data_IF_883875074671
#
_entry.id   IF_883875074671
#
_cell.length_a   1.000
_cell.length_b   1.000
_cell.length_c   1.000
_cell.angle_alpha   90.00
_cell.angle_beta   90.00
_cell.angle_gamma   90.00
#
_symmetry.space_group_name_H-M   'P 1'
#
loop_
_entity.id
_entity.type
_entity.pdbx_description
1 polymer ?
#
# COMPACT_ATOMS: atom_id res chain seq x y z
N UNK A 1 -13.15 14.53 24.01
CA UNK A 1 -12.03 13.58 23.74
C UNK A 1 -12.16 13.49 21.94
N UNK A 2 -12.47 14.38 21.25
CA UNK A 2 -12.95 13.93 19.64
C UNK A 2 -11.95 14.28 18.78
N UNK A 3 -10.63 14.63 19.27
CA UNK A 3 -10.21 15.42 18.08
C UNK A 3 -9.17 14.61 17.15
N UNK A 4 -8.98 13.03 17.54
CA UNK A 4 -8.07 12.06 16.86
C UNK A 4 -8.79 11.29 15.55
N UNK A 5 -9.66 11.23 15.46
CA UNK A 5 -10.92 10.70 14.59
C UNK A 5 -10.73 10.78 13.62
N UNK A 6 -11.15 12.54 13.22
CA UNK A 6 -11.26 13.33 12.13
C UNK A 6 -10.11 13.56 11.26
N UNK A 7 -9.24 13.31 12.38
CA UNK A 7 -7.27 13.99 11.36
C UNK A 7 -6.91 13.03 10.61
N UNK A 8 -7.02 11.42 11.30
CA UNK A 8 -6.56 10.07 10.45
C UNK A 8 -7.80 9.89 9.55
N UNK A 9 -8.96 9.98 9.37
CA UNK A 9 -9.82 10.11 7.98
C UNK A 9 -9.09 11.18 6.90
N UNK A 10 -8.93 11.74 7.28
CA UNK A 10 -7.99 12.69 6.33
C UNK A 10 -7.42 12.59 5.87
N UNK A 11 -5.81 11.96 6.67
CA UNK A 11 -4.99 10.84 6.10
C UNK A 11 -4.83 10.29 4.95
N UNK A 12 -5.80 9.29 5.47
CA UNK A 12 -5.98 8.35 4.04
C UNK A 12 -6.80 8.54 2.90
N UNK A 13 -7.83 9.55 3.06
CA UNK A 13 -8.38 10.27 2.33
C UNK A 13 -7.64 11.24 1.39
N UNK A 14 -6.65 11.80 1.49
CA UNK A 14 -6.33 13.07 1.11
C UNK A 14 -4.89 12.95 1.27
N UNK A 15 -4.13 12.61 2.19
CA UNK A 15 -2.66 12.85 2.10
C UNK A 15 -2.02 11.33 1.44
N UNK A 16 -2.98 10.08 1.56
CA UNK A 16 -2.05 8.67 1.07
C UNK A 16 -2.58 9.45 -0.74
N UNK A 17 -3.58 9.48 -1.27
CA UNK A 17 -3.81 9.49 -2.19
C UNK A 17 -2.69 10.56 -2.95
N UNK A 18 -2.35 11.88 -2.07
CA UNK A 18 -1.14 12.55 -2.84
C UNK A 18 0.05 11.87 -3.10
N UNK A 19 0.09 11.20 -1.78
CA UNK A 19 1.44 10.39 -1.35
C UNK A 19 2.15 9.00 -2.47
N UNK A 20 0.60 8.66 -3.17
CA UNK A 20 0.75 8.03 -4.26
C UNK A 20 1.36 8.55 -5.62
N UNK A 21 0.92 9.68 -5.83
CA UNK A 21 1.19 10.77 -6.99
C UNK A 21 2.99 11.36 -6.76
N UNK A 22 3.01 11.62 -5.42
CA UNK A 22 4.57 12.31 -5.73
C UNK A 22 5.50 11.26 -4.65
N UNK A 23 5.56 10.34 -3.92
CA UNK A 23 6.32 9.55 -3.54
C UNK A 23 6.90 8.13 -4.67
N UNK A 24 7.67 7.43 -5.00
CA UNK A 24 8.15 6.86 -5.74
C UNK A 24 7.67 5.50 -5.13
N UNK A 25 8.31 5.33 -3.46
CA UNK A 25 8.51 4.14 -2.54
C UNK A 25 6.99 3.83 -2.44
N UNK A 26 6.34 4.88 -2.03
CA UNK A 26 4.72 4.68 -1.70
C UNK A 26 4.04 4.08 -2.94
N UNK A 27 3.92 4.49 -3.91
CA UNK A 27 3.31 4.49 -5.36
C UNK A 27 3.63 2.43 -5.82
N UNK A 28 5.04 2.56 -5.75
CA UNK A 28 5.74 1.34 -6.16
C UNK A 28 5.11 0.12 -5.21
N UNK A 29 4.90 0.38 -3.81
CA UNK A 29 4.60 -1.53 -2.80
C UNK A 29 3.02 -0.60 -3.04
N UNK A 30 2.11 0.47 -3.38
CA UNK A 30 0.90 0.32 -3.43
C UNK A 30 0.93 -0.75 -4.58
N UNK A 31 1.32 -0.52 -6.27
CA UNK A 31 1.28 -1.13 -7.08
C UNK A 31 1.92 -3.00 -7.15
N UNK A 32 2.55 -3.22 -5.70
CA UNK A 32 2.92 -4.15 -5.77
C UNK A 32 1.62 -5.24 -5.16
N UNK A 33 1.40 -4.65 -4.16
CA UNK A 33 -0.21 -5.17 -3.59
C UNK A 33 -1.37 -5.42 -4.69
N UNK A 34 -1.03 -4.52 -5.49
CA UNK A 34 -2.17 -4.82 -6.59
C UNK A 34 -1.77 -5.79 -7.32
N UNK A 35 -0.81 -6.59 -7.68
CA UNK A 35 -0.51 -7.19 -8.70
C UNK A 35 -0.10 -8.57 -7.89
N UNK A 36 -0.39 -8.26 -6.45
CA UNK A 36 -0.16 -9.34 -5.97
C UNK A 36 -1.37 -10.19 -5.62
N UNK A 37 -2.31 -9.14 -5.17
CA UNK A 37 -3.91 -9.41 -5.57
C UNK A 37 -4.31 -10.03 -6.62
N UNK A 38 -4.18 -8.93 -7.78
CA UNK A 38 -4.51 -9.92 -9.29
C UNK A 38 -4.39 -11.78 -9.56
N UNK A 39 -3.06 -11.88 -9.06
CA UNK A 39 -2.09 -12.97 -9.25
C UNK A 39 -2.78 -13.51 -8.13
N UNK A 40 -2.73 -13.81 -6.94
CA UNK A 40 -3.93 -14.08 -6.33
C UNK A 40 -5.44 -14.64 -6.52
N UNK A 41 -5.78 -13.43 -7.42
CA UNK A 41 -7.23 -14.14 -7.63
C UNK A 41 -7.26 -14.76 -8.99
N UNK A 42 -6.84 -14.80 -10.02
CA UNK A 42 -6.06 -15.61 -11.32
C UNK A 42 -5.69 -17.31 -10.60
N UNK A 43 -4.89 -17.40 -9.68
CA UNK A 43 -4.80 -18.62 -8.87
C UNK A 43 -6.47 -19.19 -8.11
N UNK A 44 -7.27 -18.53 -7.56
CA UNK A 44 -8.30 -19.15 -6.82
C UNK A 44 -8.87 -18.95 -8.29
N UNK A 45 -9.15 -18.70 -9.41
CA UNK A 45 -10.35 -19.22 -10.33
C UNK A 45 -10.01 -20.42 -10.96
N UNK A 46 -8.64 -21.14 -10.52
CA UNK A 46 -7.99 -22.00 -11.38
C UNK A 46 -7.03 -22.26 -12.76
N UNK A 47 -7.32 -20.57 -12.67
CA UNK A 47 -6.29 -20.23 -13.77
C UNK A 47 -5.12 -20.06 -12.97
N UNK A 48 -4.28 -21.16 -13.41
CA UNK A 48 -2.61 -20.41 -12.79
C UNK A 48 -1.75 -20.04 -14.43
N UNK A 49 -2.62 -19.14 -15.29
CA UNK A 49 -2.20 -19.27 -16.49
C UNK A 49 -1.01 -17.85 -16.46
N UNK A 50 -0.19 -17.83 -17.40
CA UNK A 50 0.28 -17.10 -17.56
C UNK A 50 -0.17 -15.64 -16.97
N UNK A 51 -0.59 -15.33 -17.25
CA UNK A 51 -0.98 -14.40 -16.67
C UNK A 51 -0.92 -14.03 -14.85
N UNK A 52 -1.58 -15.17 -14.39
CA UNK A 52 -1.19 -14.57 -12.97
C UNK A 52 -0.02 -15.04 -12.29
N UNK A 53 1.14 -15.80 -13.50
CA UNK A 53 2.56 -15.83 -13.38
C UNK A 53 3.55 -14.34 -13.55
N UNK A 54 2.90 -13.75 -14.58
CA UNK A 54 3.27 -12.47 -14.83
C UNK A 54 3.15 -10.84 -13.82
N UNK A 55 1.63 -11.49 -13.12
CA UNK A 55 1.13 -10.65 -12.29
C UNK A 55 2.17 -10.74 -10.69
N UNK A 56 2.30 -11.74 -10.67
CA UNK A 56 3.47 -12.25 -9.17
C UNK A 56 4.54 -11.58 -9.36
N UNK A 57 5.32 -11.97 -11.05
CA UNK A 57 6.38 -11.27 -11.11
C UNK A 57 6.67 -9.80 -10.87
N UNK A 58 5.52 -8.68 -11.64
CA UNK A 58 5.34 -7.70 -11.32
C UNK A 58 5.27 -7.41 -10.10
N UNK A 59 4.71 -8.36 -9.16
CA UNK A 59 4.58 -7.69 -7.72
C UNK A 59 5.85 -7.64 -7.04
N UNK A 60 6.76 -8.85 -7.30
CA UNK A 60 7.56 -8.73 -6.51
C UNK A 60 8.70 -7.71 -7.16
N UNK A 61 8.45 -7.34 -8.75
CA UNK A 61 9.79 -6.15 -8.93
C UNK A 61 9.22 -4.76 -8.58
N UNK A 62 7.97 -4.33 -8.02
CA UNK A 62 7.71 -3.47 -7.57
C UNK A 62 8.01 -3.39 -5.89
N UNK A 63 7.21 -5.09 -5.40
CA UNK A 63 8.14 -4.77 -4.02
C UNK A 63 9.78 -4.25 -3.71
N UNK A 64 10.38 -4.61 -4.71
CA UNK A 64 12.18 -4.63 -4.68
C UNK A 64 12.07 -3.09 -4.92
N UNK A 65 11.57 -2.46 -5.74
CA UNK A 65 11.49 -0.93 -5.93
C UNK A 65 11.68 -0.21 -5.12
N UNK A 66 10.16 -0.63 -4.97
CA UNK A 66 9.74 -0.04 -3.11
C UNK A 66 11.21 0.39 -2.09
N UNK A 67 11.06 -1.22 -1.85
CA UNK A 67 12.42 -1.38 -0.70
C UNK A 67 13.27 -0.41 -0.89
N UNK A 68 14.21 -0.34 -2.28
CA UNK A 68 15.25 0.30 -2.95
C UNK A 68 14.92 1.74 -2.42
N UNK A 69 14.26 2.42 -3.05
CA UNK A 69 13.79 3.61 -3.37
C UNK A 69 13.34 3.88 -1.59
N UNK A 70 12.48 3.56 -1.22
CA UNK A 70 12.43 3.86 0.74
C UNK A 70 13.78 3.66 1.33
N UNK A 71 14.84 2.94 1.00
CA UNK A 71 16.06 3.26 1.54
C UNK A 71 16.79 4.08 1.54
N UNK A 72 17.07 4.40 -0.04
CA UNK A 72 17.36 5.99 -0.29
C UNK A 72 17.05 7.04 -0.06
N UNK A 73 15.66 7.04 0.31
CA UNK A 73 14.88 7.83 1.24
C UNK A 73 15.00 8.29 2.56
N UNK A 74 15.19 6.94 3.20
CA UNK A 74 15.24 6.86 4.74
C UNK A 74 17.02 7.02 5.43
N UNK A 75 17.81 7.32 3.76
CA UNK A 75 19.18 7.62 4.45
C UNK A 75 19.72 8.99 3.88
N UNK A 76 18.18 9.94 3.79
CA UNK A 76 18.18 11.45 3.29
C UNK A 76 17.58 12.20 4.73
N UNK A 77 16.97 12.95 4.39
CA UNK A 77 15.73 13.86 5.03
C UNK A 77 14.27 13.50 4.74
N UNK A 78 14.55 12.11 4.55
CA UNK A 78 12.80 11.04 4.06
C UNK A 78 11.82 11.85 5.21
N UNK A 79 10.80 11.85 4.01
CA UNK A 79 9.27 12.25 4.45
C UNK A 79 8.92 10.65 5.33
N UNK A 80 8.76 11.38 6.72
CA UNK A 80 8.56 9.93 7.44
C UNK A 80 7.08 9.19 7.46
N UNK A 81 6.04 10.07 6.76
CA UNK A 81 4.98 9.40 6.46
C UNK A 81 4.90 8.85 5.21
N UNK A 82 5.69 8.89 4.55
CA UNK A 82 5.94 7.99 3.24
C UNK A 82 6.43 6.55 3.50
N UNK A 83 7.30 6.58 4.87
CA UNK A 83 7.92 5.72 5.09
C UNK A 83 7.09 4.63 5.78
N UNK A 84 6.26 5.42 6.95
CA UNK A 84 5.37 5.16 7.82
C UNK A 84 4.51 3.70 6.81
N UNK A 85 3.62 4.59 5.62
CA UNK A 85 2.70 4.36 4.86
C UNK A 85 3.64 3.03 4.10
N UNK A 86 5.20 2.82 3.43
CA UNK A 86 5.29 1.79 3.03
C UNK A 86 5.54 0.63 4.22
N UNK A 87 5.74 1.21 5.54
CA UNK A 87 5.94 -0.59 6.28
C UNK A 87 4.34 -0.72 6.40
N UNK A 88 3.38 0.27 6.55
CA UNK A 88 2.11 -0.73 6.57
C UNK A 88 1.45 -1.56 5.02
N UNK A 89 2.24 -0.46 3.80
CA UNK A 89 2.07 -1.27 2.47
C UNK A 89 2.86 -3.13 2.66
N UNK A 90 4.18 -2.77 3.14
CA UNK A 90 4.66 -4.10 2.93
C UNK A 90 4.33 -5.32 4.05
N UNK A 91 3.84 -4.75 5.03
CA UNK A 91 2.91 -5.50 6.04
C UNK A 91 2.07 -6.35 5.38
N UNK A 92 1.33 -5.76 4.69
CA UNK A 92 0.16 -6.17 3.92
C UNK A 92 0.37 -6.97 2.68
N UNK A 93 1.67 -6.81 1.93
CA UNK A 93 2.29 -7.75 1.06
C UNK A 93 2.31 -8.81 1.28
N UNK A 94 3.11 -8.94 2.45
CA UNK A 94 3.99 -10.10 3.42
C UNK A 94 2.59 -11.17 3.96
N UNK A 95 1.24 -10.45 4.55
CA UNK A 95 0.42 -11.19 4.73
C UNK A 95 -0.46 -11.37 3.71
N UNK A 96 -0.11 -10.89 2.62
CA UNK A 96 -0.80 -11.85 1.60
C UNK A 96 0.21 -13.02 0.64
N UNK A 97 0.92 -12.89 0.89
CA UNK A 97 2.44 -14.00 0.42
C UNK A 97 2.50 -14.65 1.39
N UNK A 98 2.14 -14.49 2.85
CA UNK A 98 1.95 -15.86 3.95
C UNK A 98 2.87 -15.19 4.98
N UNK A 99 3.85 -14.49 4.59
CA UNK A 99 5.09 -14.43 5.31
C UNK A 99 4.91 -13.89 6.43
N UNK A 100 4.31 -14.64 7.87
CA UNK A 100 4.57 -14.13 8.94
C UNK A 100 5.53 -13.35 9.70
N UNK A 101 6.88 -14.00 9.18
CA UNK A 101 7.92 -13.41 10.26
C UNK A 101 8.52 -12.26 9.49
N UNK A 102 8.27 -12.23 7.63
CA UNK A 102 8.56 -10.36 7.17
C UNK A 102 7.81 -9.34 7.63
N UNK A 103 6.13 -10.18 7.67
CA UNK A 103 5.25 -8.90 8.33
C UNK A 103 5.71 -8.19 9.74
N UNK A 104 5.95 -9.28 10.51
CA UNK A 104 6.56 -8.88 11.47
C UNK A 104 7.98 -7.92 11.87
N UNK A 105 8.51 -8.43 11.13
CA UNK A 105 9.89 -7.33 11.06
C UNK A 105 9.35 -6.27 9.99
N UNK A 106 8.13 -5.79 8.98
CA UNK A 106 7.90 -4.82 8.53
C UNK A 106 7.27 -3.89 10.11
N UNK A 107 6.61 -4.66 10.93
CA UNK A 107 5.80 -4.05 12.07
C UNK A 107 6.82 -3.45 13.12
N UNK A 108 7.72 -4.11 13.03
CA UNK A 108 8.94 -3.46 14.16
C UNK A 108 9.76 -2.79 13.51
N UNK A 109 10.32 -2.72 12.60
CA UNK A 109 11.27 -1.54 11.88
C UNK A 109 9.92 -0.14 11.78
N UNK A 110 8.86 -0.39 11.64
CA UNK A 110 8.00 0.69 11.60
C UNK A 110 7.67 1.37 12.48
N UNK A 111 7.69 0.48 13.70
CA UNK A 111 7.83 1.08 15.33
C UNK A 111 9.02 1.51 15.75
N UNK A 112 10.28 0.80 15.21
CA UNK A 112 11.41 1.87 15.81
C UNK A 112 11.51 3.09 14.56
N UNK A 113 11.16 3.44 13.81
CA UNK A 113 11.17 4.66 12.91
C UNK A 113 10.46 5.28 13.79
N UNK A 114 9.38 5.18 13.79
CA UNK A 114 8.36 6.68 14.52
C UNK A 114 8.95 6.75 15.99
N UNK A 115 9.22 5.31 16.60
CA UNK A 115 10.16 5.79 17.72
C UNK A 115 11.39 6.92 17.73
N UNK A 116 12.04 6.56 16.83
CA UNK A 116 13.01 7.41 16.52
C UNK A 116 12.97 9.09 16.03
N UNK A 117 12.12 9.18 15.23
CA UNK A 117 11.00 10.44 14.82
C UNK A 117 10.52 11.25 16.12
N UNK A 118 9.60 10.52 17.36
CA UNK A 118 9.12 11.36 18.37
C UNK A 118 10.28 11.87 18.58
N UNK A 119 11.14 10.99 19.21
CA UNK A 119 12.85 11.00 19.63
C UNK A 119 13.78 12.34 19.38
N UNK A 120 13.31 12.75 17.73
CA UNK A 120 13.57 13.85 16.92
C UNK A 120 13.33 14.88 17.13
N UNK A 121 12.05 14.52 17.23
CA UNK A 121 11.29 16.30 17.32
C UNK A 121 10.73 16.42 18.96
N UNK A 122 11.51 15.66 19.58
CA UNK A 122 11.69 16.03 21.42
C UNK A 122 10.14 15.22 22.35
N UNK A 123 9.42 14.55 21.13
CA UNK A 123 8.80 14.13 21.77
C UNK A 123 8.68 12.54 22.17
N UNK A 124 8.08 12.47 23.46
CA UNK A 124 7.92 11.25 24.24
C UNK A 124 7.53 10.03 23.15
N UNK A 125 8.95 9.10 23.41
CA UNK A 125 8.00 7.64 22.99
C UNK A 125 6.93 6.98 23.71
N UNK A 126 5.95 6.72 23.39
CA UNK A 126 5.10 6.21 23.73
C UNK A 126 5.07 4.56 23.27
N UNK A 127 5.50 3.47 24.14
CA UNK A 127 6.03 2.30 23.28
C UNK A 127 4.66 1.07 23.36
N UNK A 128 3.73 1.10 24.21
CA UNK A 128 2.59 -0.08 24.31
C UNK A 128 1.32 0.44 23.09
N UNK A 129 1.60 1.46 23.19
CA UNK A 129 0.25 2.26 21.99
C UNK A 129 0.60 2.29 20.88
N UNK A 130 2.06 2.25 20.31
CA UNK A 130 2.71 2.32 18.86
C UNK A 130 2.28 0.61 17.89
N UNK A 131 2.58 -0.55 18.40
CA UNK A 131 2.00 -1.46 17.64
C UNK A 131 0.58 -2.07 17.92
N UNK A 132 -0.59 -1.61 18.60
CA UNK A 132 -1.63 -1.09 18.92
C UNK A 132 -2.11 -0.10 17.49
N UNK A 133 -1.70 0.67 17.85
CA UNK A 133 -2.02 1.80 16.24
C UNK A 133 -1.57 1.27 15.40
N UNK A 134 -0.45 0.77 15.55
CA UNK A 134 -0.32 0.31 13.69
C UNK A 134 -0.88 -0.64 13.10
N UNK A 135 -1.48 -1.60 14.26
CA UNK A 135 -2.48 -2.92 13.82
C UNK A 135 -4.02 -1.70 13.41
N UNK A 136 -4.08 -1.05 13.85
CA UNK A 136 -5.30 0.07 13.71
C UNK A 136 -5.10 0.91 12.49
N UNK A 137 -3.38 1.11 11.88
CA UNK A 137 -3.34 2.14 10.70
C UNK A 137 -3.45 0.71 9.81
N UNK A 138 -3.01 -0.40 10.02
CA UNK A 138 -3.09 -1.45 9.29
C UNK A 138 -4.66 -2.20 8.89
N UNK A 139 -5.56 -1.78 9.61
CA UNK A 139 -6.92 -2.10 9.51
C UNK A 139 -7.46 -0.86 8.64
N UNK A 140 -6.84 0.31 8.55
CA UNK A 140 -7.82 0.89 7.32
C UNK A 140 -6.77 1.24 6.13
N UNK A 141 -5.50 0.81 6.12
CA UNK A 141 -4.44 0.50 4.85
C UNK A 141 -5.28 -0.83 3.94
N UNK A 142 -5.76 -1.75 4.68
CA UNK A 142 -5.99 -2.88 4.19
C UNK A 142 -7.75 -2.51 3.57
N UNK A 143 -8.45 -1.54 4.17
CA UNK A 143 -9.95 -0.65 3.72
C UNK A 143 -9.60 0.16 2.56
N UNK A 144 -8.38 0.74 2.79
CA UNK A 144 -8.19 1.48 1.51
C UNK A 144 -7.72 1.04 0.45
N UNK A 145 -6.78 0.03 0.20
CA UNK A 145 -6.27 -1.04 -0.67
C UNK A 145 -7.50 -1.87 -1.31
N UNK A 146 -8.55 -2.08 -0.29
CA UNK A 146 -10.07 -2.67 -0.90
C UNK A 146 -10.97 -2.10 -1.89
N UNK A 147 -10.95 -0.54 -1.35
CA UNK A 147 -11.57 0.11 -1.86
C UNK A 147 -11.32 0.62 -3.64
N UNK A 148 -9.77 0.66 -3.46
CA UNK A 148 -9.24 0.26 -4.95
C UNK A 148 -9.14 -0.63 -5.65
N UNK A 149 -9.50 -1.95 -5.61
CA UNK A 149 -9.86 -3.05 -5.74
C UNK A 149 -11.08 -3.01 -7.02
N UNK A 150 -11.83 -2.24 -6.22
CA UNK A 150 -13.37 -1.97 -6.00
C UNK A 150 -13.93 -1.06 -6.98
N UNK A 151 -13.08 -0.20 -7.32
CA UNK A 151 -12.71 1.21 -8.03
C UNK A 151 -12.53 0.73 -9.40
N UNK A 152 -11.35 -0.66 -9.85
CA UNK A 152 -11.13 -0.75 -10.92
C UNK A 152 -11.88 -1.30 -12.49
N UNK A 153 -13.17 -1.61 -11.42
CA UNK A 153 -14.44 -2.05 -12.22
C UNK A 153 -15.37 -1.06 -12.51
N UNK A 154 -15.16 0.01 -12.65
CA UNK A 154 -16.04 1.29 -13.41
C UNK A 154 -14.99 1.95 -14.64
N UNK A 155 -14.03 1.86 -14.57
CA UNK A 155 -13.16 2.19 -15.85
C UNK A 155 -12.82 1.14 -16.77
N UNK A 156 -13.55 0.10 -17.31
CA UNK A 156 -13.78 -0.83 -18.04
C UNK A 156 -14.83 -1.24 -19.32
N UNK A 157 -15.84 -0.94 -18.44
CA UNK A 157 -17.44 -1.19 -19.02
C UNK A 157 -17.53 0.42 -20.13
N UNK A 158 -16.80 1.40 -20.09
CA UNK A 158 -17.51 2.44 -20.97
C UNK A 158 -16.39 2.57 -22.33
N UNK A 159 -15.82 1.73 -22.96
CA UNK A 159 -15.09 1.55 -23.67
C UNK A 159 -15.42 0.87 -25.07
N UNK A 160 -16.64 -0.01 -24.22
CA UNK A 160 -16.98 -1.58 -25.50
C UNK A 160 -18.33 -1.32 -25.25
N UNK A 161 -19.14 -0.23 -25.48
CA UNK A 161 -20.11 0.14 -26.03
C UNK A 161 -20.57 2.07 -27.01
N UNK A 162 -19.43 2.01 -27.41
CA UNK A 162 -18.62 3.03 -28.19
C UNK A 162 -18.54 2.60 -29.67
N UNK A 163 -18.83 1.59 -30.28
CA UNK A 163 -18.76 1.49 -31.64
C UNK A 163 -19.71 0.45 -32.28
N UNK A 164 -20.89 1.21 -32.42
CA UNK A 164 -21.52 1.29 -33.51
C UNK A 164 -22.02 2.36 -34.25
N UNK A 165 -21.47 2.51 -35.44
CA UNK A 165 -22.07 2.50 -36.32
C UNK A 165 -22.54 4.34 -36.68
N UNK A 166 -22.28 4.72 -38.09
CA UNK A 166 -22.68 4.70 -39.42
C UNK A 166 -21.71 4.86 -40.31
N UNK A 167 -21.29 3.73 -40.94
CA UNK A 167 -21.00 3.71 -42.75
C UNK A 167 -22.26 4.71 -43.44
N UNK A 168 -22.08 5.30 -43.84
CA UNK A 168 -22.78 5.83 -45.02
C UNK A 168 -23.08 4.50 -45.97
N UNK A 169 -24.11 4.27 -46.47
CA UNK A 169 -24.77 4.37 -47.50
C UNK A 169 -26.06 3.22 -47.18
#
# INVERSE_FOLDING_TARGET
>A
MAGTQGQQDVFWSTTVPLMLRTNGSVWAANVAIHALIESLRSNMTGAFTEEGRNAYSRALRHHGSALAELRNEAMGSGDLESVTVCCLFFVVFEMLHGDEVAARTHIYNGCRMIDELQRSRGLRPVRPTVENAMLWELQKSIRFLMLQTHGANHGQELDMLGSAGPSIF
#
